data_IF_817149981788
#
_entry.id   IF_817149981788
#
_cell.length_a   1.000
_cell.length_b   1.000
_cell.length_c   1.000
_cell.angle_alpha   90.00
_cell.angle_beta   90.00
_cell.angle_gamma   90.00
#
_symmetry.space_group_name_H-M   'P 1'
#
loop_
_entity.id
_entity.type
_entity.pdbx_description
1 polymer ?
#
# COMPACT_ATOMS: atom_id res chain seq x y z
N UNK A 1 0.06 -13.85 -14.47
CA UNK A 1 0.51 -12.90 -14.70
C UNK A 1 1.16 -12.15 -13.61
N UNK A 2 2.25 -11.25 -13.80
CA UNK A 2 3.03 -10.20 -13.18
C UNK A 2 1.80 -9.53 -12.49
N UNK A 3 1.70 -9.12 -10.92
CA UNK A 3 1.19 -8.17 -10.32
C UNK A 3 1.50 -6.67 -11.12
N UNK A 4 0.79 -5.50 -11.18
CA UNK A 4 0.94 -4.47 -12.06
C UNK A 4 1.13 -3.57 -10.58
N UNK A 5 1.45 -1.71 -11.33
CA UNK A 5 0.90 -0.71 -10.27
C UNK A 5 -0.58 -0.42 -9.88
N UNK A 6 -1.34 -0.30 -10.82
CA UNK A 6 -3.28 -0.42 -10.62
C UNK A 6 -3.84 -1.40 -9.82
N UNK A 7 -3.11 -3.14 -9.90
CA UNK A 7 -3.60 -3.55 -8.80
C UNK A 7 -2.91 -3.28 -7.09
N UNK A 8 -1.89 -3.25 -7.19
CA UNK A 8 -1.02 -2.81 -6.19
C UNK A 8 -2.40 -1.26 -5.54
N UNK A 9 -2.40 -0.42 -6.12
CA UNK A 9 -3.15 0.98 -5.89
C UNK A 9 -4.54 0.20 -5.18
N UNK A 10 -5.33 -0.09 -6.30
CA UNK A 10 -6.39 -0.98 -5.44
C UNK A 10 -6.24 -1.83 -4.57
N UNK A 11 -5.30 -2.27 -4.75
CA UNK A 11 -5.41 -3.38 -2.98
C UNK A 11 -5.36 -2.39 -1.79
N UNK A 12 -4.48 -1.54 -1.55
CA UNK A 12 -3.94 -0.67 -1.02
C UNK A 12 -5.75 -0.12 -0.51
N UNK A 13 -6.31 0.85 -1.26
CA UNK A 13 -7.60 1.31 -1.19
C UNK A 13 -8.63 0.67 -0.51
N UNK A 14 -8.69 -0.58 -1.15
CA UNK A 14 -9.80 -1.81 -0.64
C UNK A 14 -9.52 -2.25 0.62
N UNK A 15 -8.39 -2.03 1.09
CA UNK A 15 -7.75 -1.94 2.46
C UNK A 15 -7.85 -1.24 3.11
N UNK A 16 -7.76 0.46 2.75
CA UNK A 16 -8.49 1.54 3.63
C UNK A 16 -9.68 1.39 3.91
N UNK A 17 -10.81 1.28 2.61
CA UNK A 17 -11.94 1.27 3.13
C UNK A 17 -12.32 0.36 3.39
N UNK A 18 -11.74 -0.75 4.08
CA UNK A 18 -12.33 -1.72 5.10
C UNK A 18 -12.01 -1.28 6.46
N UNK A 19 -11.24 -0.36 6.98
CA UNK A 19 -10.84 0.02 8.12
C UNK A 19 -11.82 0.94 8.49
N UNK A 20 -12.26 0.82 9.91
CA UNK A 20 -12.72 1.87 10.87
C UNK A 20 -11.89 3.14 10.59
N UNK A 21 -12.74 4.50 10.37
CA UNK A 21 -12.22 5.69 10.29
C UNK A 21 -10.78 6.03 10.80
N UNK A 22 -9.86 6.70 10.68
CA UNK A 22 -8.34 7.11 11.21
C UNK A 22 -7.38 5.59 11.44
N UNK A 23 -7.97 4.32 11.22
CA UNK A 23 -7.01 3.33 11.14
C UNK A 23 -6.17 3.50 9.92
N UNK A 24 -5.07 2.55 9.79
CA UNK A 24 -3.91 2.44 8.79
C UNK A 24 -3.84 1.11 8.46
N UNK A 25 -3.12 1.01 7.10
CA UNK A 25 -2.56 -0.62 6.66
C UNK A 25 -1.12 0.23 7.08
N UNK A 26 -0.47 -1.53 7.05
CA UNK A 26 0.74 -1.44 6.41
C UNK A 26 0.99 -2.08 5.24
N UNK A 27 1.99 -1.49 3.99
CA UNK A 27 2.19 -2.33 2.95
C UNK A 27 2.75 -3.79 2.54
N UNK A 28 2.78 -4.43 3.88
CA UNK A 28 2.75 -5.92 3.97
C UNK A 28 1.48 -6.48 3.94
N UNK A 29 0.28 -5.42 4.09
CA UNK A 29 -1.00 -6.49 4.51
C UNK A 29 -1.26 -6.09 2.64
N UNK A 30 -1.25 -5.30 1.76
CA UNK A 30 -1.80 -4.92 0.67
C UNK A 30 -0.65 -6.20 0.17
N UNK A 31 0.18 -5.83 -0.29
CA UNK A 31 1.03 -7.40 -0.93
C UNK A 31 1.07 -8.69 -0.43
N UNK A 32 0.83 -9.25 0.58
CA UNK A 32 -0.26 -10.71 0.71
C UNK A 32 -1.53 -10.47 0.63
N UNK A 33 -2.13 -9.58 0.34
CA UNK A 33 -3.94 -9.79 -0.59
C UNK A 33 -3.67 -10.40 -1.94
N UNK A 34 -2.44 -9.36 -2.31
CA UNK A 34 -2.28 -10.01 -3.94
C UNK A 34 -1.72 -11.18 -3.89
N UNK A 35 -0.57 -11.66 -3.54
CA UNK A 35 0.82 -12.65 -3.70
C UNK A 35 0.85 -13.77 -2.22
N UNK A 36 -0.30 -13.31 -1.47
CA UNK A 36 -0.17 -14.65 0.03
C UNK A 36 0.39 -14.10 0.78
N UNK A 37 1.10 -15.27 1.73
CA UNK A 37 2.25 -15.19 2.81
C UNK A 37 3.38 -15.35 2.22
N UNK A 38 3.42 -16.18 1.11
CA UNK A 38 4.60 -16.38 0.35
C UNK A 38 5.13 -15.78 -0.49
N UNK A 39 4.27 -15.19 -1.06
CA UNK A 39 4.31 -14.11 -1.97
C UNK A 39 5.18 -12.56 -1.29
N UNK A 40 4.23 -12.25 -1.01
CA UNK A 40 4.17 -10.62 -0.56
C UNK A 40 5.73 -10.21 -0.56
N UNK A 41 6.68 -10.63 0.10
CA UNK A 41 7.95 -9.80 0.12
C UNK A 41 8.58 -9.41 -1.54
N UNK A 42 8.26 -10.61 -2.16
CA UNK A 42 8.58 -10.04 -3.54
C UNK A 42 7.80 -8.70 -4.09
N UNK A 43 6.45 -8.53 -4.08
CA UNK A 43 5.67 -7.26 -4.44
C UNK A 43 5.91 -5.97 -3.34
N UNK A 44 6.45 -6.19 -1.96
CA UNK A 44 6.98 -4.93 -1.13
C UNK A 44 7.22 -3.80 -2.07
N UNK A 45 8.23 -3.73 -2.86
CA UNK A 45 9.14 -2.55 -3.69
C UNK A 45 7.45 -2.07 -4.56
N UNK A 46 7.00 -3.01 -5.40
CA UNK A 46 5.78 -2.51 -6.13
C UNK A 46 4.70 -1.50 -5.09
N UNK A 47 4.35 -1.88 -4.18
CA UNK A 47 3.15 -1.49 -2.90
C UNK A 47 4.13 -0.51 -2.44
N UNK A 48 4.99 0.00 -2.24
CA UNK A 48 5.69 1.17 -1.66
C UNK A 48 6.02 1.91 -2.73
N UNK A 49 6.15 2.01 -4.26
CA UNK A 49 6.04 2.38 -4.73
C UNK A 49 4.37 3.18 -5.53
N UNK A 50 3.51 1.42 -5.96
CA UNK A 50 2.47 2.41 -5.69
C UNK A 50 1.44 3.27 -4.76
N UNK A 51 1.84 3.08 -3.74
CA UNK A 51 1.94 4.37 -2.59
C UNK A 51 2.40 5.41 -2.68
N UNK A 52 3.49 5.27 -2.77
CA UNK A 52 4.49 6.77 -3.45
C UNK A 52 3.42 7.61 -4.22
N UNK A 53 3.24 7.06 -5.05
CA UNK A 53 2.36 7.41 -6.51
C UNK A 53 0.97 7.66 -5.91
N UNK A 54 0.92 7.28 -5.19
CA UNK A 54 -0.96 7.57 -4.28
C UNK A 54 -0.65 8.85 -3.19
N UNK A 55 0.47 8.70 -3.05
CA UNK A 55 0.76 10.46 -2.37
C UNK A 55 0.85 11.33 -3.14
N UNK A 56 2.12 11.48 -4.20
CA UNK A 56 1.87 12.18 -5.16
C UNK A 56 0.63 12.63 -5.55
N UNK A 57 -0.71 11.96 -5.77
CA UNK A 57 -1.45 12.54 -6.56
C UNK A 57 -2.62 13.21 -5.31
N UNK A 58 -1.84 13.46 -3.40
CA UNK A 58 -2.75 13.44 -2.57
C UNK A 58 -3.51 12.36 -2.14
N UNK A 59 -3.95 11.27 -2.52
CA UNK A 59 -4.28 10.38 -2.25
C UNK A 59 -4.85 9.59 -1.26
N UNK A 60 -3.51 9.41 -0.20
CA UNK A 60 -3.10 9.56 1.04
C UNK A 60 -1.91 10.15 1.28
N UNK A 61 -1.54 9.74 2.80
CA UNK A 61 -0.68 9.92 3.92
C UNK A 61 -0.01 8.36 4.11
N UNK A 62 0.98 8.38 3.85
CA UNK A 62 1.96 7.25 4.11
C UNK A 62 2.76 7.91 5.70
N UNK A 63 2.62 7.39 6.81
CA UNK A 63 3.31 7.90 8.27
C UNK A 63 4.40 6.66 8.92
N UNK A 64 5.12 7.53 9.25
CA UNK A 64 6.63 6.56 10.04
C UNK A 64 6.57 6.90 11.81
N UNK A 65 6.30 6.07 12.56
CA UNK A 65 6.50 6.31 14.03
C UNK A 65 5.54 7.57 14.50
N UNK A 66 4.61 7.50 13.84
CA UNK A 66 3.05 8.87 13.74
C UNK A 66 3.77 10.10 13.21
N UNK A 67 4.50 10.07 12.61
CA UNK A 67 4.66 11.39 11.58
C UNK A 67 4.67 11.03 9.94
N UNK A 68 3.79 11.47 9.55
CA UNK A 68 3.78 11.93 8.21
C UNK A 68 5.59 11.85 7.83
N UNK A 69 5.41 10.78 6.08
CA UNK A 69 6.64 10.79 5.77
C UNK A 69 6.39 11.30 4.41
N UNK A 70 7.59 11.56 3.53
CA UNK A 70 7.77 11.45 1.99
C UNK A 70 8.06 10.34 1.50
N UNK A 71 7.43 9.45 0.82
CA UNK A 71 8.34 8.38 -0.08
C UNK A 71 9.23 9.21 -1.08
N UNK A 72 10.55 8.89 -0.89
CA UNK A 72 11.61 9.94 -1.43
C UNK A 72 11.90 8.45 -2.55
#
# INVERSE_FOLDING_TARGET
MATTQPEAEAAIRVLLERRDHGKTICPSEAARALAGEDGFRALMPLVRSAASTMVDRGELEVTQRGEVVVLT
#
